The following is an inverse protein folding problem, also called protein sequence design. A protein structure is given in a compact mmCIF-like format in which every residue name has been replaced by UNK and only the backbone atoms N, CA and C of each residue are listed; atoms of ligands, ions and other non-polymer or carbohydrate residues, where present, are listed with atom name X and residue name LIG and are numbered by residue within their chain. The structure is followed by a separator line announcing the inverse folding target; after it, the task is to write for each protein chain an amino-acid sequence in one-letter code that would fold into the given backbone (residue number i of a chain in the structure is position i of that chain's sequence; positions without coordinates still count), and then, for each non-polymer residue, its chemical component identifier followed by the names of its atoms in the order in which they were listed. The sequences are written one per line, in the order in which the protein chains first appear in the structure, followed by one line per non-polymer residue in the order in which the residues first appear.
data_IF_848968477072
#
_entry.id   IF_848968477072
#
_cell.length_a   1.000
_cell.length_b   1.000
_cell.length_c   1.000
_cell.angle_alpha   90.00
_cell.angle_beta   90.00
_cell.angle_gamma   90.00
#
_symmetry.space_group_name_H-M   'P 1'
#
loop_
_entity.id
_entity.type
_entity.pdbx_description
1 polymer ?
#
# COMPACT_ATOMS: atom_id res chain seq x y z
N UNK A 1 -25.27 -62.14 6.34
CA UNK A 1 -26.34 -62.60 5.50
C UNK A 1 -26.51 -61.67 4.19
N UNK A 2 -26.33 -61.80 3.20
CA UNK A 2 -26.51 -61.45 2.10
C UNK A 2 -26.46 -59.66 2.19
N UNK A 3 -25.41 -58.91 1.32
CA UNK A 3 -25.21 -59.07 -0.01
C UNK A 3 -26.37 -58.06 -1.27
N UNK A 4 -26.66 -56.81 -1.42
CA UNK A 4 -26.92 -56.88 -3.18
C UNK A 4 -25.76 -55.22 -3.56
N UNK A 5 -25.05 -55.57 -4.53
CA UNK A 5 -24.56 -54.52 -4.58
C UNK A 5 -25.45 -54.00 -5.89
N UNK A 6 -25.60 -53.30 -6.83
CA UNK A 6 -26.45 -52.91 -7.75
C UNK A 6 -25.25 -51.83 -8.43
N UNK A 7 -24.71 -52.73 -9.83
CA UNK A 7 -23.53 -51.98 -10.93
C UNK A 7 -25.03 -51.56 -12.42
N UNK A 8 -24.77 -50.25 -12.22
CA UNK A 8 -25.51 -49.82 -13.57
C UNK A 8 -24.87 -49.42 -14.90
N UNK A 9 -24.33 -50.27 -15.22
CA UNK A 9 -23.97 -50.50 -16.52
C UNK A 9 -24.05 -49.38 -18.06
N UNK A 10 -23.62 -49.09 -18.45
CA UNK A 10 -24.00 -47.62 -19.84
C UNK A 10 -23.54 -48.60 -21.27
N UNK A 11 -24.30 -49.34 -21.80
CA UNK A 11 -24.65 -50.06 -23.07
C UNK A 11 -24.00 -49.29 -24.25
N UNK A 12 -22.98 -49.46 -25.02
CA UNK A 12 -22.56 -48.54 -25.67
C UNK A 12 -23.40 -48.91 -27.44
N UNK A 13 -24.51 -48.70 -27.47
CA UNK A 13 -25.33 -49.45 -28.06
C UNK A 13 -26.84 -48.55 -28.89
N UNK A 14 -27.24 -47.26 -27.92
CA UNK A 14 -27.98 -45.67 -28.19
C UNK A 14 -27.38 -45.32 -29.06
N UNK A 15 -26.28 -45.15 -30.51
CA UNK A 15 -26.30 -44.08 -31.10
C UNK A 15 -26.16 -44.64 -32.38
N UNK A 16 -27.40 -45.10 -33.20
CA UNK A 16 -27.43 -44.89 -34.68
C UNK A 16 -29.21 -45.48 -34.80
N UNK A 17 -29.62 -44.82 -34.69
CA UNK A 17 -31.15 -45.00 -35.80
C UNK A 17 -32.22 -43.63 -35.93
N UNK A 18 -31.44 -42.27 -36.83
CA UNK A 18 -32.87 -41.59 -37.01
C UNK A 18 -32.42 -40.47 -38.03
N UNK A 19 -32.40 -40.95 -38.89
CA UNK A 19 -32.34 -39.60 -40.22
C UNK A 19 -33.43 -39.38 -41.12
N UNK A 20 -33.69 -38.07 -40.54
CA UNK A 20 -34.49 -37.34 -42.00
C UNK A 20 -35.35 -36.66 -41.25
N UNK A 21 -35.77 -35.31 -41.84
CA UNK A 21 -36.88 -34.66 -41.70
C UNK A 21 -36.30 -33.13 -40.96
N UNK A 22 -36.17 -31.83 -41.67
CA UNK A 22 -36.68 -30.78 -41.87
C UNK A 22 -35.90 -29.73 -41.08
N UNK A 23 -35.07 -29.02 -42.17
CA UNK A 23 -34.50 -27.57 -42.17
C UNK A 23 -35.63 -26.91 -41.21
N UNK A 24 -35.47 -26.34 -40.05
CA UNK A 24 -35.80 -25.30 -39.62
C UNK A 24 -34.71 -24.52 -38.96
N UNK A 25 -34.39 -23.32 -39.97
CA UNK A 25 -33.37 -22.17 -40.03
C UNK A 25 -33.89 -21.75 -38.16
N UNK A 26 -33.12 -22.08 -36.96
CA UNK A 26 -33.36 -21.76 -35.81
C UNK A 26 -31.84 -20.71 -35.70
N UNK A 27 -31.89 -19.67 -35.39
CA UNK A 27 -30.80 -18.37 -35.42
C UNK A 27 -30.30 -18.88 -33.98
N UNK A 28 -28.72 -19.32 -34.31
CA UNK A 28 -28.01 -19.70 -32.99
C UNK A 28 -27.88 -18.35 -32.51
N UNK A 29 -28.00 -18.32 -31.66
CA UNK A 29 -27.73 -17.03 -30.69
C UNK A 29 -26.34 -17.11 -30.41
N UNK A 30 -25.57 -16.74 -30.26
CA UNK A 30 -24.07 -16.68 -29.99
C UNK A 30 -24.20 -16.52 -28.79
N UNK A 31 -24.07 -17.03 -27.56
CA UNK A 31 -24.10 -16.64 -26.28
C UNK A 31 -22.47 -16.80 -26.49
N UNK A 32 -22.10 -15.75 -26.48
CA UNK A 32 -20.79 -15.38 -26.28
C UNK A 32 -20.38 -15.03 -24.42
N UNK A 33 -20.24 -16.71 -24.16
CA UNK A 33 -19.61 -16.65 -22.92
C UNK A 33 -18.18 -16.24 -22.48
N UNK A 34 -19.00 -14.63 -21.74
CA UNK A 34 -17.94 -13.80 -21.50
C UNK A 34 -17.11 -14.54 -20.75
N UNK A 35 -15.31 -14.36 -20.89
CA UNK A 35 -14.55 -15.48 -19.98
C UNK A 35 -14.95 -14.45 -18.95
N UNK A 36 -14.60 -15.72 -17.54
CA UNK A 36 -14.45 -14.70 -15.81
C UNK A 36 -13.97 -14.05 -15.82
N UNK A 37 -14.14 -12.62 -15.94
CA UNK A 37 -12.83 -11.68 -16.12
C UNK A 37 -12.26 -11.92 -14.50
N UNK A 38 -10.92 -12.32 -14.42
CA UNK A 38 -10.08 -12.77 -13.05
C UNK A 38 -10.31 -11.22 -12.25
N UNK A 39 -10.93 -11.45 -11.31
CA UNK A 39 -11.43 -10.46 -10.21
C UNK A 39 -9.75 -9.29 -9.64
N UNK A 40 -9.47 -8.13 -10.40
CA UNK A 40 -8.49 -7.13 -10.24
C UNK A 40 -8.36 -7.79 -8.68
N UNK A 41 -6.46 -7.55 -8.99
CA UNK A 41 -5.68 -7.65 -7.87
C UNK A 41 -5.67 -6.49 -6.97
N UNK A 42 -6.14 -7.23 -5.55
CA UNK A 42 -6.33 -5.93 -4.76
C UNK A 42 -4.63 -5.79 -4.35
N UNK A 43 -4.69 -4.23 -4.35
CA UNK A 43 -3.32 -3.44 -4.30
C UNK A 43 -3.82 -1.92 -2.80
N UNK A 44 -2.40 -2.03 -2.61
CA UNK A 44 -1.91 -0.86 -1.44
C UNK A 44 -0.77 0.02 -1.68
N UNK A 45 -1.20 1.45 -1.67
CA UNK A 45 -0.58 2.28 -1.84
C UNK A 45 -0.59 3.19 -0.34
N UNK A 46 0.69 3.10 0.30
CA UNK A 46 0.70 3.90 1.20
C UNK A 46 2.08 5.41 0.92
N UNK A 47 0.93 6.03 1.10
CA UNK A 47 1.56 7.57 1.02
C UNK A 47 2.38 8.05 2.12
N UNK A 48 3.35 7.70 2.89
CA UNK A 48 4.03 8.15 3.77
C UNK A 48 4.53 9.62 4.24
N UNK A 49 4.19 10.22 5.21
CA UNK A 49 4.40 11.93 5.22
C UNK A 49 5.40 12.02 6.27
N UNK A 50 6.32 11.59 5.98
CA UNK A 50 8.03 11.57 7.58
C UNK A 50 8.03 12.81 7.73
N UNK A 51 8.55 12.16 9.18
CA UNK A 51 8.32 13.71 9.98
C UNK A 51 7.04 13.55 10.91
N UNK A 52 6.18 13.32 10.49
CA UNK A 52 4.92 13.10 11.13
C UNK A 52 4.43 15.06 10.88
N UNK A 53 3.39 14.96 9.80
CA UNK A 53 2.79 15.80 9.24
C UNK A 53 1.35 16.81 10.73
N UNK A 54 1.97 17.92 10.69
CA UNK A 54 0.81 18.66 11.40
C UNK A 54 -0.78 18.28 11.59
N UNK A 55 -1.46 17.52 12.32
CA UNK A 55 -2.53 17.66 12.50
C UNK A 55 -3.62 19.03 12.32
N UNK A 56 -2.89 19.97 12.94
CA UNK A 56 -3.23 21.27 12.61
C UNK A 56 -3.30 21.95 11.57
N UNK A 57 -2.06 21.98 11.10
CA UNK A 57 -1.98 22.28 9.29
C UNK A 57 -2.59 21.57 8.28
N UNK A 58 -2.96 20.51 8.57
CA UNK A 58 -3.85 19.16 7.75
C UNK A 58 -5.53 19.47 7.95
N UNK A 59 -5.48 17.97 8.63
CA UNK A 59 -7.24 17.13 8.43
C UNK A 59 -7.76 18.05 10.00
N UNK A 60 -6.82 18.72 10.65
CA UNK A 60 -7.86 18.77 12.21
C UNK A 60 -7.38 20.27 12.56
N UNK A 61 -7.63 21.13 11.77
CA UNK A 61 -7.59 22.66 12.29
C UNK A 61 -8.19 22.94 12.90
N UNK A 62 -7.87 24.34 14.09
CA UNK A 62 -8.04 24.84 15.25
C UNK A 62 -8.34 26.25 15.43
N UNK A 63 -8.54 26.80 14.22
CA UNK A 63 -8.50 28.33 13.61
C UNK A 63 -8.92 29.05 15.10
N UNK A 64 -8.38 30.19 15.12
CA UNK A 64 -8.82 31.48 16.52
C UNK A 64 -8.30 30.93 18.09
N UNK A 65 -7.85 29.29 18.35
CA UNK A 65 -7.22 29.02 19.44
C UNK A 65 -6.05 29.13 19.62
N UNK A 66 -5.63 29.28 20.72
CA UNK A 66 -3.65 29.46 21.52
C UNK A 66 -2.83 28.36 20.79
N UNK A 67 -3.55 27.19 20.22
CA UNK A 67 -2.75 25.90 19.48
C UNK A 67 -3.46 25.95 17.93
N UNK A 68 -4.15 26.63 17.02
CA UNK A 68 -4.45 26.82 15.76
C UNK A 68 -3.22 27.47 14.87
N UNK A 69 -2.44 27.96 15.74
CA UNK A 69 -1.49 28.71 14.47
C UNK A 69 -1.99 29.60 13.39
N UNK A 70 -1.42 30.23 12.34
CA UNK A 70 -2.46 31.41 11.27
C UNK A 70 -3.22 30.53 10.37
N UNK A 71 -3.15 29.75 10.31
CA UNK A 71 -4.42 29.00 9.07
C UNK A 71 -5.42 29.29 9.57
N UNK A 72 -6.15 29.35 8.21
CA UNK A 72 -7.89 29.27 8.55
C UNK A 72 -8.38 27.77 8.15
N UNK A 73 -9.12 27.61 8.65
CA UNK A 73 -10.14 26.10 8.01
C UNK A 73 -10.87 26.64 7.10
N UNK A 74 -11.35 26.10 6.32
CA UNK A 74 -11.98 25.84 5.26
C UNK A 74 -12.83 24.32 4.93
N UNK A 75 -14.37 25.18 3.82
CA UNK A 75 -15.17 24.39 3.92
C UNK A 75 -14.84 22.99 2.88
N UNK A 76 -15.10 21.89 3.19
CA UNK A 76 -15.20 20.73 2.21
C UNK A 76 -16.32 20.11 1.84
N UNK A 77 -16.35 19.35 0.45
CA UNK A 77 -17.67 18.44 -0.14
C UNK A 77 -18.28 17.81 1.14
N UNK A 78 -18.10 17.94 1.79
CA UNK A 78 -18.62 17.12 3.18
C UNK A 78 -19.12 18.21 3.89
N UNK A 79 -20.71 18.46 3.94
CA UNK A 79 -21.06 19.61 4.80
C UNK A 79 -20.58 19.68 6.08
N UNK A 80 -20.70 20.67 6.75
CA UNK A 80 -20.03 20.31 8.60
C UNK A 80 -18.61 20.49 8.58
N UNK A 81 -17.98 19.40 7.59
CA UNK A 81 -16.55 19.30 7.55
C UNK A 81 -15.33 20.46 6.98
N UNK A 82 -14.47 21.04 8.01
CA UNK A 82 -13.44 21.68 7.75
C UNK A 82 -12.00 21.01 7.76
N UNK A 83 -11.10 21.16 6.78
CA UNK A 83 -9.69 21.20 7.06
C UNK A 83 -8.78 22.11 6.62
N UNK A 84 -7.59 22.41 6.69
CA UNK A 84 -6.82 23.51 6.50
C UNK A 84 -7.09 23.98 4.82
N UNK A 85 -6.68 25.78 5.37
CA UNK A 85 -6.85 26.31 3.57
C UNK A 85 -5.79 26.15 3.00
N UNK A 86 -4.59 25.00 3.72
CA UNK A 86 -3.45 24.72 2.69
C UNK A 86 -3.49 23.33 2.18
N UNK A 87 -4.97 23.18 1.79
CA UNK A 87 -5.52 21.80 1.32
C UNK A 87 -6.89 22.02 0.32
N UNK A 88 -6.57 23.42 -0.47
CA UNK A 88 -7.75 23.78 -1.18
C UNK A 88 -8.20 22.70 -2.42
N UNK A 89 -7.66 21.85 -2.95
CA UNK A 89 -7.98 20.98 -4.06
C UNK A 89 -8.60 19.63 -3.37
N UNK A 90 -7.74 18.72 -1.73
CA UNK A 90 -8.79 18.10 -1.37
C UNK A 90 -9.82 17.80 -0.95
N UNK A 91 -9.73 19.37 -0.31
CA UNK A 91 -11.30 20.23 0.27
C UNK A 91 -12.28 19.38 -0.65
N UNK A 92 -12.23 19.75 -2.08
CA UNK A 92 -12.92 19.67 -3.00
C UNK A 92 -13.41 18.09 -3.17
N UNK A 93 -12.78 17.35 -2.71
CA UNK A 93 -12.93 15.86 -3.09
C UNK A 93 -12.64 15.54 -1.61
N UNK A 94 -13.01 15.60 -0.55
CA UNK A 94 -13.06 15.16 0.76
C UNK A 94 -14.13 13.96 0.68
N UNK A 95 -15.41 14.14 -0.04
CA UNK A 95 -16.09 12.80 -0.07
C UNK A 95 -16.01 11.39 -1.02
N UNK A 96 -14.59 10.99 -0.93
CA UNK A 96 -13.80 10.61 -2.00
C UNK A 96 -12.68 9.71 -0.56
N UNK A 97 -12.81 10.83 0.28
CA UNK A 97 -11.53 10.03 1.61
C UNK A 97 -12.51 9.71 2.61
N UNK A 98 -11.88 9.09 3.59
CA UNK A 98 -12.08 8.68 4.45
C UNK A 98 -10.78 9.21 6.06
N UNK A 99 -10.89 10.12 6.26
CA UNK A 99 -10.26 10.81 7.51
C UNK A 99 -10.41 10.47 9.33
N UNK A 100 -9.81 9.85 9.42
CA UNK A 100 -9.71 9.74 11.30
C UNK A 100 -8.84 10.61 11.58
N UNK A 101 -9.50 11.35 12.85
CA UNK A 101 -8.96 12.50 13.65
C UNK A 101 -8.37 11.98 15.46
N UNK A 102 -8.50 10.85 15.29
CA UNK A 102 -8.62 10.33 16.42
C UNK A 102 -7.59 8.92 17.00
N UNK A 103 -6.58 9.77 15.91
CA UNK A 103 -5.42 8.67 16.10
C UNK A 103 -4.72 8.70 17.63
N UNK A 104 -4.26 7.41 18.13
CA UNK A 104 -3.29 7.73 19.49
C UNK A 104 -2.89 6.57 19.47
N UNK A 105 -1.43 6.69 19.35
CA UNK A 105 0.04 5.82 19.44
C UNK A 105 0.58 5.93 20.59
N UNK A 106 0.40 7.26 21.48
CA UNK A 106 1.63 7.95 22.38
C UNK A 106 3.02 7.39 22.11
N UNK A 107 3.01 7.15 21.11
CA UNK A 107 4.48 7.38 20.74
C UNK A 107 5.61 8.37 20.28
N UNK A 108 6.25 9.41 20.85
CA UNK A 108 6.40 10.18 20.52
C UNK A 108 7.81 10.53 19.42
N UNK A 109 8.22 9.24 19.38
CA UNK A 109 9.43 9.02 18.55
C UNK A 109 9.78 7.79 16.93
N UNK A 110 10.27 9.04 15.81
CA UNK A 110 10.38 8.83 14.64
C UNK A 110 10.67 7.00 14.33
N UNK A 111 11.76 6.47 15.22
CA UNK A 111 11.52 4.91 14.82
C UNK A 111 10.82 3.95 15.25
N UNK A 112 10.26 4.21 16.66
CA UNK A 112 9.47 3.24 16.80
C UNK A 112 7.85 3.54 16.44
N UNK A 113 7.87 4.79 16.13
CA UNK A 113 6.70 5.24 15.44
C UNK A 113 6.07 4.68 14.65
N UNK A 114 7.48 5.05 13.29
CA UNK A 114 7.04 4.25 11.95
C UNK A 114 7.46 2.74 12.16
N UNK A 115 7.33 2.27 13.23
CA UNK A 115 7.60 0.67 12.89
C UNK A 115 6.43 0.37 13.64
N UNK A 116 5.88 0.98 14.31
CA UNK A 116 4.88 0.52 15.06
C UNK A 116 3.72 0.89 13.69
N UNK A 117 3.33 2.19 13.25
CA UNK A 117 2.31 2.18 12.60
C UNK A 117 2.51 0.93 11.44
N UNK A 118 3.49 0.72 11.08
CA UNK A 118 3.86 -0.07 9.89
C UNK A 118 3.46 -1.54 10.16
N UNK A 119 3.73 -2.01 11.23
CA UNK A 119 3.57 -3.43 12.03
C UNK A 119 1.92 -3.63 12.89
N UNK A 120 1.88 -2.83 13.27
CA UNK A 120 0.36 -2.52 14.01
C UNK A 120 0.37 -2.74 15.40
N UNK A 121 1.96 -3.08 15.91
CA UNK A 121 2.41 -3.42 17.27
C UNK A 121 3.86 -2.88 17.68
N UNK A 122 4.16 -2.70 18.77
CA UNK A 122 5.66 -2.11 19.54
C UNK A 122 6.42 -3.01 19.61
N UNK A 123 6.05 -4.10 19.48
CA UNK A 123 7.02 -5.01 19.21
C UNK A 123 7.85 -5.62 18.09
N UNK A 124 9.34 -5.77 18.00
CA UNK A 124 9.75 -5.56 17.14
C UNK A 124 9.66 -7.17 16.24
N UNK A 125 10.43 -7.71 14.78
CA UNK A 125 10.21 -8.71 14.88
C UNK A 125 9.13 -8.83 13.69
N UNK A 126 7.67 -8.13 13.86
CA UNK A 126 6.97 -8.59 12.45
C UNK A 126 7.02 -7.74 11.59
N UNK A 127 6.75 -8.30 10.40
CA UNK A 127 6.40 -7.95 9.22
C UNK A 127 5.85 -6.34 9.27
N UNK A 128 6.76 -5.75 8.44
CA UNK A 128 5.56 -4.38 8.14
C UNK A 128 4.39 -4.36 7.01
N UNK A 129 3.23 -3.52 6.94
CA UNK A 129 2.22 -3.67 6.09
C UNK A 129 2.45 -3.73 4.71
N UNK A 130 3.75 -3.39 4.46
CA UNK A 130 3.92 -3.56 2.53
C UNK A 130 4.16 -5.04 2.41
N UNK A 131 5.27 -5.61 3.08
CA UNK A 131 5.60 -7.26 3.07
C UNK A 131 4.17 -8.40 3.68
N UNK A 132 3.78 -8.06 4.49
CA UNK A 132 2.49 -8.29 4.67
C UNK A 132 1.71 -8.31 3.80
N UNK A 133 0.93 -7.39 3.53
CA UNK A 133 0.48 -7.29 1.96
C UNK A 133 0.85 -7.98 1.19
N UNK A 134 2.16 -7.91 0.69
CA UNK A 134 2.53 -8.37 -0.59
C UNK A 134 2.38 -10.12 -0.15
N UNK A 135 3.12 -10.30 1.28
CA UNK A 135 2.30 -11.85 1.35
C UNK A 135 0.84 -12.78 1.29
N UNK A 136 0.17 -11.67 1.74
CA UNK A 136 -1.06 -12.08 1.93
C UNK A 136 -2.25 -11.88 0.68
N UNK A 137 -1.62 -11.38 -0.30
CA UNK A 137 -2.10 -10.89 -1.86
C UNK A 137 -1.25 -11.50 -3.05
N UNK A 138 -0.19 -12.27 -2.27
CA UNK A 138 0.47 -12.80 -3.69
C UNK A 138 -0.16 -14.05 -4.19
N UNK A 139 0.24 -13.73 -5.70
CA UNK A 139 -0.49 -14.94 -6.55
C UNK A 139 0.61 -15.55 -7.26
N UNK A 140 0.26 -16.93 -7.91
CA UNK A 140 1.43 -17.55 -8.67
C UNK A 140 2.07 -17.17 -9.92
N UNK A 141 1.13 -16.41 -10.27
CA UNK A 141 2.11 -15.68 -11.34
C UNK A 141 2.72 -13.96 -11.07
N UNK A 142 2.48 -14.01 -9.97
CA UNK A 142 3.61 -12.67 -9.62
C UNK A 142 4.71 -12.83 -9.41
N UNK A 143 5.43 -11.94 -10.80
CA UNK A 143 7.20 -12.23 -11.28
C UNK A 143 7.38 -10.80 -10.13
N UNK A 144 6.81 -9.56 -10.21
CA UNK A 144 7.60 -8.47 -9.77
C UNK A 144 7.63 -9.02 -8.04
N UNK A 145 8.37 -7.97 -7.65
CA UNK A 145 8.53 -8.07 -6.11
C UNK A 145 7.16 -7.45 -5.29
N UNK A 146 6.17 -7.89 -4.50
CA UNK A 146 5.34 -8.33 -3.89
C UNK A 146 5.41 -6.11 -3.44
N UNK A 147 6.37 -6.11 -3.11
CA UNK A 147 6.11 -4.19 -2.14
C UNK A 147 7.92 -3.76 -2.63
N UNK A 148 7.33 -2.76 -2.95
CA UNK A 148 8.68 -1.77 -3.84
C UNK A 148 8.35 -0.62 -2.70
N UNK A 149 9.02 0.67 -2.06
CA UNK A 149 9.36 1.89 -1.35
C UNK A 149 10.01 2.81 -2.47
N UNK A 150 9.31 3.78 -2.68
CA UNK A 150 10.14 5.26 -3.28
C UNK A 150 10.40 6.08 -2.15
N UNK A 151 11.49 6.52 -2.44
CA UNK A 151 11.44 8.01 -1.70
C UNK A 151 13.26 8.66 -2.50
N UNK A 152 13.03 9.58 -2.34
CA UNK A 152 14.73 10.49 -2.50
C UNK A 152 15.49 9.61 -1.83
N UNK A 153 16.74 10.62 -1.83
CA UNK A 153 17.98 10.41 -0.92
C UNK A 153 17.82 11.39 0.28
N UNK A 154 17.80 10.15 1.43
CA UNK A 154 17.53 11.38 2.61
C UNK A 154 18.12 10.57 3.69
N UNK A 155 17.92 11.05 4.98
CA UNK A 155 18.42 10.75 6.30
C UNK A 155 17.50 8.89 6.20
N UNK A 156 18.67 7.94 6.86
CA UNK A 156 17.93 6.79 6.62
C UNK A 156 17.56 6.35 8.06
N UNK A 157 17.62 7.44 8.92
CA UNK A 157 17.82 6.65 10.56
C UNK A 157 15.90 6.11 10.61
N UNK A 158 14.86 6.81 10.10
CA UNK A 158 13.48 6.77 10.52
C UNK A 158 12.74 6.15 9.01
N UNK A 159 13.20 5.49 8.33
CA UNK A 159 12.51 5.18 7.13
C UNK A 159 13.14 3.72 6.32
N UNK A 160 14.17 3.52 7.09
CA UNK A 160 14.53 2.08 6.50
C UNK A 160 14.51 1.16 7.62
N UNK A 161 13.11 0.61 8.64
CA UNK A 161 13.03 -0.55 9.61
C UNK A 161 12.73 -1.63 8.34
N UNK A 162 13.38 -2.55 9.15
CA UNK A 162 13.24 -3.85 8.68
C UNK A 162 11.88 -4.50 8.41
N UNK A 163 11.88 -4.70 6.83
CA UNK A 163 10.51 -4.78 6.29
C UNK A 163 9.38 -6.11 6.25
N UNK A 164 10.36 -7.10 6.38
CA UNK A 164 10.05 -8.71 6.45
C UNK A 164 9.48 -9.53 7.44
N UNK A 165 10.66 -8.78 8.72
CA UNK A 165 10.41 -9.88 9.39
C UNK A 165 10.26 -10.89 9.49
N UNK A 166 9.94 -11.82 10.03
CA UNK A 166 10.03 -13.60 9.81
C UNK A 166 9.32 -13.98 8.98
N UNK A 167 9.02 -13.26 7.65
CA UNK A 167 8.73 -13.81 6.28
C UNK A 167 9.82 -13.68 5.49
N UNK A 168 10.74 -13.30 5.71
CA UNK A 168 12.14 -13.55 4.62
C UNK A 168 12.10 -12.70 3.46
N UNK A 169 13.49 -12.41 2.65
CA UNK A 169 13.66 -11.70 2.39
C UNK A 169 12.75 -11.78 0.92
N UNK A 170 11.78 -12.57 0.68
CA UNK A 170 11.13 -12.75 -0.62
C UNK A 170 10.05 -11.35 -0.06
N UNK A 171 9.91 -11.19 0.39
CA UNK A 171 8.65 -10.21 1.12
C UNK A 171 9.67 -8.84 1.49
N UNK A 172 10.98 -8.78 1.24
CA UNK A 172 11.73 -7.76 1.68
C UNK A 172 11.01 -6.49 0.66
N UNK A 173 11.38 -5.06 1.52
CA UNK A 173 10.72 -4.10 -0.12
C UNK A 173 11.79 -3.97 -0.71
N UNK A 174 11.88 -3.76 -2.47
CA UNK A 174 12.72 -3.18 -2.97
C UNK A 174 12.53 -1.68 -2.89
N UNK A 175 14.00 -1.10 -2.55
CA UNK A 175 14.10 0.59 -2.81
C UNK A 175 14.50 1.17 -3.93
N UNK A 176 13.55 1.61 -4.39
CA UNK A 176 13.89 3.12 -5.22
C UNK A 176 14.02 4.15 -5.09
N UNK A 177 15.14 5.08 -5.17
CA UNK A 177 16.01 6.11 -4.85
C UNK A 177 15.89 7.30 -5.68
N UNK A 178 15.18 8.42 -5.92
CA UNK A 178 15.50 9.78 -6.66
C UNK A 178 14.63 8.99 -8.15
N UNK A 179 13.89 8.38 -8.15
CA UNK A 179 12.87 7.76 -9.48
C UNK A 179 13.84 7.07 -10.52
N UNK A 180 15.13 6.63 -9.61
CA UNK A 180 15.95 6.16 -10.48
C UNK A 180 15.46 4.63 -10.46
N UNK A 181 15.81 3.80 -11.46
CA UNK A 181 15.86 2.31 -11.35
C UNK A 181 16.70 2.04 -10.96
N UNK A 182 16.26 0.28 -9.95
CA UNK A 182 17.26 0.22 -9.25
C UNK A 182 18.54 0.06 -9.64
N UNK A 183 19.92 0.21 -9.18
CA UNK A 183 20.78 -0.04 -9.34
C UNK A 183 21.04 -1.53 -10.24
N UNK A 184 21.95 -1.58 -11.39
CA UNK A 184 22.82 -3.07 -11.76
C UNK A 184 21.28 -3.63 -12.51
N UNK A 185 20.42 -2.64 -12.99
CA UNK A 185 19.10 -4.08 -14.00
C UNK A 185 19.41 -3.85 -15.14
N UNK A 186 20.68 -3.40 -15.67
CA UNK A 186 21.33 -3.95 -16.95
C UNK A 186 22.76 -4.76 -16.67
N UNK A 187 22.82 -5.73 -17.29
CA UNK A 187 23.59 -6.24 -17.54
C UNK A 187 24.95 -5.88 -18.14
N UNK A 188 26.10 -5.94 -17.96
CA UNK A 188 26.92 -5.14 -18.67
C UNK A 188 27.73 -5.91 -20.03
N UNK A 189 27.85 -4.76 -21.05
CA UNK A 189 27.61 -4.98 -22.43
C UNK A 189 28.92 -6.18 -22.55
N UNK A 190 29.65 -6.99 -22.18
CA UNK A 190 30.31 -7.56 -21.96
C UNK A 190 29.61 -9.34 -21.71
N UNK A 191 28.74 -9.04 -21.19
CA UNK A 191 28.22 -10.50 -20.59
C UNK A 191 26.85 -10.63 -21.85
N UNK A 192 27.39 -11.72 -22.44
CA UNK A 192 26.52 -12.13 -23.09
C UNK A 192 25.25 -12.97 -23.21
N UNK A 193 24.49 -13.02 -23.72
CA UNK A 193 22.85 -13.69 -22.83
C UNK A 193 23.40 -15.16 -22.82
N UNK A 194 23.76 -16.02 -23.92
CA UNK A 194 24.35 -17.14 -24.02
C UNK A 194 25.30 -17.87 -22.39
N UNK A 195 26.05 -16.78 -21.99
CA UNK A 195 26.79 -16.59 -21.03
C UNK A 195 25.92 -16.71 -19.58
N UNK A 196 24.59 -15.70 -19.45
CA UNK A 196 23.91 -15.71 -18.10
C UNK A 196 22.81 -16.83 -18.73
N UNK A 197 22.41 -17.37 -19.68
CA UNK A 197 21.82 -18.74 -19.40
C UNK A 197 22.51 -19.93 -18.62
N UNK A 198 24.17 -20.05 -19.15
CA UNK A 198 24.54 -20.96 -18.84
C UNK A 198 25.13 -20.71 -16.89
N UNK A 199 25.30 -19.52 -17.04
CA UNK A 199 25.42 -19.37 -15.36
C UNK A 199 24.08 -19.90 -14.07
N UNK A 200 23.05 -19.52 -15.00
CA UNK A 200 21.03 -19.30 -14.37
C UNK A 200 21.61 -21.15 -14.44
N UNK A 201 22.02 -21.91 -15.74
CA UNK A 201 21.39 -23.60 -15.55
C UNK A 201 22.82 -23.84 -14.38
N UNK A 202 24.03 -23.44 -14.34
CA UNK A 202 25.01 -24.18 -13.29
C UNK A 202 24.39 -23.98 -11.57
N UNK A 203 24.04 -23.03 -11.85
CA UNK A 203 23.05 -22.25 -10.44
C UNK A 203 22.12 -23.18 -9.43
N UNK A 204 21.61 -23.47 -10.77
CA UNK A 204 19.97 -24.03 -10.63
C UNK A 204 20.51 -25.49 -10.24
N UNK A 205 21.27 -26.35 -11.01
CA UNK A 205 21.70 -27.28 -10.81
C UNK A 205 22.61 -27.58 -9.59
N UNK A 206 23.37 -26.54 -8.65
CA UNK A 206 23.96 -26.35 -7.94
C UNK A 206 22.95 -25.95 -7.19
N UNK A 207 22.30 -25.21 -6.58
CA UNK A 207 21.01 -25.14 -6.16
C UNK A 207 20.50 -26.79 -5.37
N UNK A 208 19.67 -27.51 -6.81
CA UNK A 208 18.95 -28.41 -6.73
C UNK A 208 20.43 -29.53 -5.68
N UNK A 209 21.36 -29.93 -5.77
CA UNK A 209 22.42 -30.58 -5.28
C UNK A 209 22.72 -30.04 -3.91
N UNK A 210 22.57 -28.92 -3.39
CA UNK A 210 22.60 -28.26 -2.06
C UNK A 210 21.75 -28.74 -1.20
N UNK A 211 20.51 -28.41 -1.60
CA UNK A 211 19.26 -28.96 -1.05
C UNK A 211 18.98 -29.89 -0.52
N UNK A 212 19.78 -30.90 -1.22
CA UNK A 212 19.64 -32.45 -0.92
C UNK A 212 19.99 -32.76 0.24
N UNK A 213 19.48 -32.98 1.21
CA UNK A 213 19.80 -33.50 2.94
C UNK A 213 19.75 -32.41 4.03
N UNK A 214 19.79 -30.98 3.43
CA UNK A 214 19.79 -30.15 4.14
C UNK A 214 18.49 -29.26 4.77
N UNK A 215 18.04 -28.29 5.40
CA UNK A 215 17.35 -27.53 5.48
C UNK A 215 17.29 -26.55 4.76
N UNK A 216 16.23 -26.02 4.03
CA UNK A 216 16.13 -25.74 2.56
C UNK A 216 15.42 -24.42 2.34
N UNK A 217 15.65 -23.46 3.74
CA UNK A 217 14.73 -21.78 3.68
C UNK A 217 15.84 -20.94 3.60
N UNK A 218 17.22 -20.91 3.47
CA UNK A 218 17.62 -19.85 3.12
C UNK A 218 18.24 -20.37 1.92
N UNK A 219 18.40 -21.30 1.19
CA UNK A 219 18.47 -21.31 -0.11
C UNK A 219 17.23 -20.97 -0.89
N UNK A 220 16.30 -21.86 -0.53
CA UNK A 220 15.14 -20.94 -1.46
C UNK A 220 15.13 -19.77 -1.51
N UNK A 221 15.29 -19.16 -0.31
CA UNK A 221 14.99 -17.53 -0.38
C UNK A 221 15.84 -16.70 -1.43
N UNK A 222 17.19 -17.50 -1.53
CA UNK A 222 18.16 -16.72 -2.56
C UNK A 222 18.04 -16.90 -3.70
N UNK A 223 17.72 -18.35 -3.89
CA UNK A 223 16.73 -18.26 -5.63
C UNK A 223 15.24 -17.47 -5.81
N UNK A 224 14.67 -17.78 -5.04
CA UNK A 224 13.90 -16.59 -4.84
C UNK A 224 14.16 -14.85 -5.15
N UNK A 225 15.07 -14.79 -4.36
CA UNK A 225 15.66 -12.82 -4.64
C UNK A 225 16.37 -12.77 -5.82
N UNK A 226 17.20 -13.93 -7.03
CA UNK A 226 17.84 -13.89 -7.71
C UNK A 226 16.82 -13.84 -8.86
N UNK A 227 15.23 -15.20 -8.35
CA UNK A 227 14.48 -14.93 -9.65
C UNK A 227 13.64 -13.35 -9.53
N UNK A 228 13.44 -12.86 -8.72
CA UNK A 228 12.94 -11.41 -8.70
C UNK A 228 13.74 -10.57 -9.26
N UNK A 229 14.78 -10.53 -8.99
CA UNK A 229 16.08 -9.50 -9.70
C UNK A 229 16.54 -9.42 -11.68
N UNK A 230 15.77 -10.65 -11.61
CA UNK A 230 16.20 -11.30 -13.18
C UNK A 230 14.80 -10.82 -13.97
N UNK A 231 13.31 -10.87 -13.01
CA UNK A 231 12.42 -10.26 -13.33
C UNK A 231 12.12 -9.05 -13.99
N UNK A 232 13.07 -8.46 -12.64
CA UNK A 232 13.27 -6.98 -12.81
C UNK A 232 14.26 -6.44 -13.46
N UNK A 233 15.05 -7.32 -14.32
CA UNK A 233 16.06 -6.46 -15.59
C UNK A 233 14.77 -6.65 -17.03
N UNK A 234 14.34 -8.11 -17.14
CA UNK A 234 13.66 -7.79 -17.83
C UNK A 234 12.04 -7.32 -18.16
N UNK A 235 11.96 -6.36 -17.05
CA UNK A 235 11.09 -5.43 -17.34
C UNK A 235 11.21 -4.11 -16.57
N UNK A 236 12.67 -3.75 -16.95
CA UNK A 236 13.18 -2.59 -16.39
C UNK A 236 12.52 -1.17 -17.08
N UNK A 237 11.75 -1.15 -18.00
CA UNK A 237 11.26 0.17 -18.72
C UNK A 237 9.80 0.46 -17.74
N UNK A 238 9.21 -0.55 -16.58
CA UNK A 238 8.41 -0.18 -15.35
C UNK A 238 8.67 1.51 -14.48
N UNK A 239 10.08 1.29 -14.77
CA UNK A 239 10.62 2.22 -13.67
C UNK A 239 10.93 3.96 -14.32
N UNK A 240 10.58 3.18 -15.85
CA UNK A 240 11.14 4.83 -16.49
C UNK A 240 10.24 5.60 -16.89
N UNK A 241 9.95 6.89 -15.82
CA UNK A 241 9.05 7.67 -15.87
C UNK A 241 9.36 8.57 -16.96
N UNK A 242 10.41 8.35 -17.57
CA UNK A 242 10.47 9.47 -19.20
C UNK A 242 9.51 9.19 -19.90
N UNK A 243 9.37 8.30 -19.91
CA UNK A 243 8.61 7.80 -21.38
C UNK A 243 7.10 8.30 -20.71
N UNK A 244 6.31 8.66 -19.63
CA UNK A 244 5.08 9.48 -19.39
C UNK A 244 5.15 10.93 -20.14
N UNK A 245 3.73 11.25 -20.20
CA UNK A 245 3.61 12.41 -20.64
C UNK A 245 4.26 13.40 -20.06
N UNK A 246 4.86 14.96 -20.90
CA UNK A 246 4.90 15.96 -20.06
C UNK A 246 3.84 16.54 -19.49
N UNK A 247 2.45 16.52 -19.98
CA UNK A 247 1.37 17.02 -19.07
C UNK A 247 1.18 16.02 -17.85
N UNK A 248 1.48 14.75 -17.93
CA UNK A 248 1.45 13.84 -16.62
C UNK A 248 2.89 14.73 -15.73
N UNK A 249 4.06 14.62 -15.98
CA UNK A 249 5.28 15.13 -14.73
C UNK A 249 4.38 16.64 -14.84
N UNK A 250 3.91 17.62 -15.41
CA UNK A 250 3.36 18.80 -14.71
C UNK A 250 2.16 18.38 -13.83
N UNK A 251 1.18 17.48 -14.05
CA UNK A 251 -0.04 17.56 -13.20
C UNK A 251 0.67 16.51 -11.70
N UNK A 252 1.55 16.50 -11.78
CA UNK A 252 1.99 15.41 -10.49
C UNK A 252 2.62 16.50 -10.14
N UNK A 253 2.99 17.69 -10.17
CA UNK A 253 4.57 18.65 -9.75
C UNK A 253 5.77 17.73 -10.45
N UNK A 254 6.99 19.05 -10.50
CA UNK A 254 8.22 18.40 -10.62
C UNK A 254 9.29 18.29 -9.42
N UNK A 255 8.40 18.00 -8.50
CA UNK A 255 8.94 17.84 -7.26
C UNK A 255 9.16 16.12 -6.79
N UNK A 256 10.21 15.86 -6.03
CA UNK A 256 10.36 14.18 -5.57
C UNK A 256 9.22 13.72 -5.53
N UNK A 257 8.02 14.12 -4.46
CA UNK A 257 7.07 13.29 -4.69
C UNK A 257 6.42 13.59 -5.38
N UNK A 258 5.93 14.10 -6.09
CA UNK A 258 5.14 14.38 -7.59
C UNK A 258 5.74 13.00 -8.06
N UNK A 259 6.89 13.08 -8.74
CA UNK A 259 7.49 12.21 -9.54
C UNK A 259 7.37 10.82 -8.85
N UNK A 260 7.49 10.90 -7.77
CA UNK A 260 7.47 9.42 -7.00
C UNK A 260 6.29 8.93 -6.95
N UNK A 261 5.01 9.93 -6.78
CA UNK A 261 3.60 9.28 -7.42
C UNK A 261 3.57 8.71 -8.20
N UNK A 262 4.09 9.39 -9.29
CA UNK A 262 3.65 9.13 -10.93
C UNK A 262 4.58 7.91 -11.41
N UNK A 263 5.25 7.50 -10.82
CA UNK A 263 6.39 6.01 -10.45
C UNK A 263 5.35 5.02 -10.03
N UNK A 264 4.80 5.49 -8.46
CA UNK A 264 3.98 4.72 -8.25
C UNK A 264 2.28 4.45 -8.75
N UNK A 265 1.96 5.03 -9.38
CA UNK A 265 0.99 4.69 -10.87
C UNK A 265 1.34 3.56 -11.45
N UNK A 266 2.39 4.02 -12.18
CA UNK A 266 3.34 2.96 -12.94
C UNK A 266 3.46 1.85 -12.84
N UNK A 267 3.46 1.36 -11.09
CA UNK A 267 4.20 0.20 -10.78
C UNK A 267 2.86 -0.68 -10.38
N UNK A 268 2.04 -0.29 -9.93
CA UNK A 268 0.56 -0.57 -9.72
C UNK A 268 -0.19 -1.12 -10.79
N UNK A 269 0.05 -0.26 -12.04
CA UNK A 269 -0.44 -0.65 -13.20
C UNK A 269 0.16 -1.88 -13.99
N UNK A 270 1.59 -2.38 -13.36
CA UNK A 270 1.94 -2.94 -13.71
C UNK A 270 1.83 -4.57 -13.26
N UNK A 271 1.28 -4.23 -11.39
CA UNK A 271 0.67 -5.28 -11.02
C UNK A 271 1.70 -5.63 -9.46
N UNK A 272 2.14 -4.82 -9.54
CA UNK A 272 3.06 -4.51 -7.74
C UNK A 272 2.04 -4.17 -6.63
N UNK A 273 1.96 -5.27 -5.94
CA UNK A 273 0.92 -5.57 -4.80
C UNK A 273 0.88 -3.98 -3.96
N UNK A 274 2.12 -4.17 -3.71
CA UNK A 274 2.29 -2.74 -2.93
C UNK A 274 3.65 -1.69 -2.61
N UNK A 275 3.21 -0.55 -2.78
CA UNK A 275 3.97 0.89 -3.01
C UNK A 275 3.75 1.58 -2.40
N UNK A 276 4.86 1.84 -1.65
CA UNK A 276 5.02 3.00 -0.43
C UNK A 276 5.59 4.62 -0.82
N UNK A 277 4.97 4.70 -1.21
CA UNK A 277 5.55 6.64 -1.49
C UNK A 277 6.03 7.43 -0.44
N UNK A 278 7.14 8.01 -0.05
CA UNK A 278 7.52 8.31 1.00
C UNK A 278 7.80 10.15 1.00
N UNK A 279 6.73 10.54 1.54
CA UNK A 279 7.21 12.55 1.25
C UNK A 279 7.78 12.74 2.32
N UNK A 280 9.28 13.85 2.47
CA UNK A 280 10.15 14.02 3.46
C UNK A 280 9.30 15.54 3.97
N UNK A 281 10.32 15.96 4.99
CA UNK A 281 10.47 17.03 5.18
C UNK A 281 9.19 17.52 6.53
N UNK A 282 8.57 16.68 6.74
CA UNK A 282 7.29 17.28 8.16
C UNK A 282 7.65 17.17 9.32
N UNK A 283 9.12 16.87 9.64
CA UNK A 283 9.62 17.34 10.89
C UNK A 283 10.25 18.55 11.31
N UNK A 284 8.88 19.60 11.38
CA UNK A 284 8.84 21.05 11.54
C UNK A 284 8.90 21.60 12.78
N UNK A 285 9.91 21.00 13.67
CA UNK A 285 10.29 21.77 15.02
C UNK A 285 11.05 23.41 15.15
N UNK A 286 11.42 24.11 13.78
CA UNK A 286 11.44 24.72 13.38
C UNK A 286 10.24 25.42 12.35
N UNK A 287 9.88 26.91 12.46
CA UNK A 287 9.18 27.20 11.36
C UNK A 287 8.07 26.42 10.32
N UNK A 288 7.37 25.30 11.93
CA UNK A 288 6.06 25.01 11.06
C UNK A 288 5.41 25.64 10.07
N UNK A 289 5.28 26.75 10.23
CA UNK A 289 3.92 27.11 9.53
C UNK A 289 4.86 27.47 7.72
N UNK A 290 5.72 28.00 7.78
CA UNK A 290 6.74 27.89 6.11
C UNK A 290 7.04 26.57 5.64
N UNK A 291 7.39 25.93 6.14
CA UNK A 291 7.57 24.36 6.08
C UNK A 291 6.21 23.65 5.53
N UNK A 292 5.11 23.52 6.29
CA UNK A 292 3.60 23.11 5.81
C UNK A 292 3.43 24.04 4.79
N UNK A 293 3.04 25.30 4.56
CA UNK A 293 3.12 25.76 3.10
C UNK A 293 3.51 24.96 1.82
N UNK A 294 5.15 24.91 2.21
CA UNK A 294 5.29 24.10 0.90
C UNK A 294 5.20 22.96 0.81
N UNK A 295 4.98 22.28 2.13
CA UNK A 295 4.96 20.33 1.93
C UNK A 295 3.47 20.26 1.54
N UNK A 296 1.96 20.99 1.83
CA UNK A 296 1.02 21.03 1.61
C UNK A 296 0.63 21.42 0.38
N UNK A 297 1.44 22.30 -0.25
CA UNK A 297 0.93 22.62 -1.70
C UNK A 297 1.78 21.62 -3.29
N UNK A 298 2.72 20.68 -2.21
CA UNK A 298 3.46 19.48 -3.13
C UNK A 298 1.89 18.47 -2.99
N UNK A 299 1.80 18.04 -1.72
CA UNK A 299 1.04 16.77 -1.10
C UNK A 299 -0.59 17.41 -2.21
N UNK A 300 -1.29 18.55 -1.56
CA UNK A 300 -3.17 18.77 -2.10
C UNK A 300 -2.54 18.37 -3.59
N UNK A 301 -1.78 18.82 -4.18
CA UNK A 301 -2.00 18.55 -5.79
C UNK A 301 -1.88 17.50 -6.55
N UNK A 302 -1.25 16.61 -5.92
CA UNK A 302 -0.41 15.27 -6.19
C UNK A 302 -1.43 14.54 -5.76
N UNK A 303 -1.85 14.43 -4.38
CA UNK A 303 -2.42 13.74 -3.99
C UNK A 303 -4.29 13.68 -5.04
N UNK A 304 -4.59 14.76 -4.89
CA UNK A 304 -5.77 14.95 -6.26
C UNK A 304 -5.14 14.47 -7.53
N UNK A 305 -4.11 14.55 -8.14
CA UNK A 305 -3.92 14.13 -9.32
C UNK A 305 -3.98 12.07 -9.71
N UNK A 306 -3.31 11.78 -7.97
CA UNK A 306 -3.01 10.56 -8.17
C UNK A 306 -4.78 9.83 -8.14
N UNK A 307 -5.47 10.05 -6.92
CA UNK A 307 -6.32 9.99 -6.86
C UNK A 307 -7.69 10.00 -7.91
N UNK A 308 -7.50 11.21 -9.00
CA UNK A 308 -8.42 11.07 -10.40
C UNK A 308 -7.56 9.96 -11.14
N UNK A 309 -6.22 9.55 -11.55
CA UNK A 309 -5.63 9.03 -12.18
C UNK A 309 -6.44 7.50 -12.18
N UNK A 310 -6.46 6.89 -10.43
CA UNK A 310 -6.78 5.41 -9.99
C UNK A 310 -7.72 5.73 -10.30
N UNK A 311 -9.08 6.78 -10.31
CA UNK A 311 -10.10 6.50 -10.42
C UNK A 311 -10.75 6.13 -12.40
N UNK A 312 -10.02 7.34 -12.78
CA UNK A 312 -10.22 7.28 -14.34
C UNK A 312 -10.05 6.26 -14.87
N UNK A 313 -8.42 5.01 -14.40
CA UNK A 313 -8.14 3.92 -14.83
C UNK A 313 -8.95 2.64 -14.43
N UNK A 314 -10.38 3.27 -13.17
CA UNK A 314 -10.79 2.01 -13.06
C UNK A 314 -10.11 0.93 -11.96
N UNK A 315 -8.84 1.75 -11.04
CA UNK A 315 -7.80 1.26 -10.47
C UNK A 315 -8.30 1.26 -8.72
N UNK A 316 -8.81 2.64 -8.41
CA UNK A 316 -9.51 3.12 -7.25
C UNK A 316 -9.93 2.31 -6.43
N UNK A 317 -11.07 1.32 -6.55
CA UNK A 317 -11.95 0.39 -6.06
C UNK A 317 -11.23 -1.13 -6.03
N UNK A 318 -9.61 -1.01 -6.58
CA UNK A 318 -8.88 -2.52 -5.83
C UNK A 318 -7.95 -1.85 -5.49
N UNK A 319 -7.51 -0.74 -5.12
CA UNK A 319 -6.27 0.00 -4.51
C UNK A 319 -7.01 0.92 -2.99
N UNK A 320 -6.25 0.13 -1.64
CA UNK A 320 -5.93 0.81 -1.09
C UNK A 320 -5.27 2.08 -1.29
N UNK A 321 -5.36 3.25 -0.65
CA UNK A 321 -4.74 4.22 -0.69
C UNK A 321 -4.45 4.61 0.91
N UNK A 322 -3.39 4.45 1.50
CA UNK A 322 -3.36 4.55 2.96
C UNK A 322 -2.24 6.47 2.99
N UNK A 323 -2.61 7.47 3.52
CA UNK A 323 -1.87 8.74 3.81
C UNK A 323 -2.10 9.12 5.04
N UNK A 324 -0.56 8.77 5.77
CA UNK A 324 -0.57 8.92 7.25
C UNK A 324 1.29 9.45 7.37
N UNK A 325 1.52 9.75 8.51
CA UNK A 325 2.84 10.15 9.24
C UNK A 325 3.12 8.81 10.41
N UNK A 326 4.34 8.92 10.90
CA UNK A 326 4.21 8.06 12.06
C UNK A 326 3.94 8.99 13.25
N UNK A 327 3.47 9.83 13.62
CA UNK A 327 3.19 10.81 14.87
C UNK A 327 2.16 11.82 14.31
N UNK A 328 1.86 12.69 15.04
CA UNK A 328 1.55 14.18 15.16
C UNK A 328 2.25 15.14 15.48
N UNK A 329 2.12 16.41 15.57
CA UNK A 329 3.23 17.48 16.21
C UNK A 329 2.16 18.14 17.16
N UNK A 330 2.77 18.63 18.45
CA UNK A 330 2.41 19.07 19.32
C UNK A 330 1.46 19.92 19.43
N UNK A 331 0.31 20.48 20.14
CA UNK A 331 -0.58 21.64 20.21
C UNK A 331 0.18 22.76 20.23
N UNK A 332 1.16 22.81 21.31
CA UNK A 332 1.45 23.90 21.77
C UNK A 332 2.83 24.50 20.60
N UNK A 333 2.94 25.62 20.07
CA UNK A 333 4.15 26.08 19.26
C UNK A 333 5.02 26.17 20.42
N UNK A 334 6.24 25.93 19.45
CA UNK A 334 7.17 26.36 20.45
C UNK A 334 7.86 27.26 19.82
N UNK A 335 9.15 28.02 20.75
CA UNK A 335 9.93 29.52 20.90
C UNK A 335 10.29 29.72 19.46
N UNK A 336 10.47 28.58 18.39
CA UNK A 336 11.53 28.84 17.54
C UNK A 336 9.85 28.88 16.16
N UNK A 337 8.36 28.53 16.58
CA UNK A 337 7.35 28.78 15.82
C UNK A 337 7.29 27.26 15.25
N UNK A 338 8.04 26.48 15.24
CA UNK A 338 7.56 25.01 15.11
C UNK A 338 6.46 24.21 16.06
N UNK A 339 6.49 22.81 15.99
CA UNK A 339 6.05 22.23 16.67
C UNK A 339 6.49 20.50 16.67
N UNK A 340 7.04 20.40 18.19
CA UNK A 340 7.34 19.16 18.79
C UNK A 340 6.61 17.64 18.06
N UNK A 341 7.19 16.63 18.74
CA UNK A 341 6.28 14.97 18.39
C UNK A 341 5.01 15.33 19.57
N UNK A 342 4.00 14.67 18.66
CA UNK A 342 3.18 14.29 19.88
C UNK A 342 2.43 13.05 19.04
N UNK A 343 2.20 11.95 19.82
CA UNK A 343 1.94 10.65 19.85
C UNK A 343 0.07 10.54 20.23
N UNK A 344 -0.26 11.87 20.98
CA UNK A 344 -1.54 11.43 22.15
C UNK A 344 -2.90 11.51 20.96
N UNK A 345 -3.06 12.27 20.09
CA UNK A 345 -3.68 12.96 19.29
C UNK A 345 -3.37 13.31 17.70
N UNK A 346 -3.75 12.46 16.91
CA UNK A 346 -3.12 13.40 15.16
C UNK A 346 -4.17 12.46 14.70
N UNK A 347 -3.87 12.98 12.66
CA UNK A 347 -4.98 12.58 12.14
C UNK A 347 -3.87 11.52 10.68
N UNK A 348 -5.06 10.70 9.97
CA UNK A 348 -4.97 10.33 8.74
C UNK A 348 -5.88 10.30 7.97
N UNK A 349 -5.54 9.87 6.69
CA UNK A 349 -6.82 10.02 5.31
C UNK A 349 -6.65 8.49 5.18
N UNK A 350 -7.50 8.21 4.27
CA UNK A 350 -7.18 6.55 3.72
C UNK A 350 -8.83 6.85 2.00
N UNK A 351 -8.23 6.31 0.87
CA UNK A 351 -9.28 6.33 -0.06
C UNK A 351 -9.39 4.99 -0.49
N UNK A 352 -9.94 4.70 -1.64
CA UNK A 352 -10.66 2.96 -2.48
C UNK A 352 -10.84 2.01 -2.32
N UNK A 353 -10.53 0.78 -2.00
CA UNK A 353 -10.49 -0.43 -2.04
C UNK A 353 -11.01 -0.72 -0.52
N UNK A 354 -12.14 -1.11 -0.17
CA UNK A 354 -13.45 -1.51 0.91
C UNK A 354 -12.65 -0.64 1.93
N UNK A 355 -12.94 0.87 1.53
CA UNK A 355 -12.92 1.76 2.67
C UNK A 355 -14.32 2.89 2.30
N UNK A 356 -15.19 2.70 3.40
CA UNK A 356 -16.33 3.58 2.90
C UNK A 356 -15.70 5.19 2.98
N UNK A 357 -15.75 5.75 1.92
CA UNK A 357 -15.86 7.01 1.23
C UNK A 357 -16.64 8.08 1.83
N UNK A 358 -16.24 9.58 2.26
CA UNK A 358 -17.05 10.35 2.79
C UNK A 358 -17.17 10.33 4.29
N UNK A 359 -16.00 10.42 4.85
CA UNK A 359 -16.04 9.81 6.54
C UNK A 359 -15.18 10.52 7.40
N UNK A 360 -15.65 11.45 8.54
CA UNK A 360 -14.60 11.77 9.33
C UNK A 360 -14.83 11.10 10.91
N UNK A 361 -13.80 10.33 10.91
CA UNK A 361 -14.09 9.54 12.27
C UNK A 361 -13.18 10.12 13.27
N UNK A 362 -13.86 10.05 14.77
CA UNK A 362 -13.27 10.53 15.70
C UNK A 362 -12.95 12.10 15.97
N UNK A 363 -12.97 12.44 16.93
CA UNK A 363 -12.20 13.97 17.14
C UNK A 363 -11.41 13.90 18.36
N UNK A 364 -10.90 15.14 18.29
CA UNK A 364 -10.28 15.82 19.10
C UNK A 364 -10.78 17.34 19.74
N UNK A 365 -10.32 17.22 21.41
CA UNK A 365 -10.93 18.37 21.79
C UNK A 365 -10.65 19.95 21.02
N UNK A 366 -11.50 20.92 21.71
CA UNK A 366 -11.10 22.20 21.33
C UNK A 366 -9.70 22.23 20.78
N UNK A 367 -8.92 22.43 21.59
CA UNK A 367 -7.53 22.61 21.48
C UNK A 367 -6.73 21.49 20.92
N UNK A 368 -7.11 20.44 20.68
CA UNK A 368 -6.34 19.37 19.57
C UNK A 368 -5.41 18.86 20.88
N UNK A 369 -5.54 18.79 22.05
CA UNK A 369 -4.19 18.53 22.71
C UNK A 369 -4.62 16.70 23.39
N UNK A 370 -6.33 16.42 22.78
CA UNK A 370 -6.18 14.93 23.40
C UNK A 370 -7.06 14.73 22.27
N UNK A 371 -7.71 13.21 21.81
CA UNK A 371 -8.75 12.30 21.43
C UNK A 371 -10.31 12.72 22.38
N UNK A 372 -11.15 13.00 21.99
CA UNK A 372 -12.18 13.55 22.61
C UNK A 372 -13.06 12.21 22.27
N UNK A 373 -13.53 11.74 21.22
CA UNK A 373 -14.24 10.47 21.25
C UNK A 373 -13.31 9.31 19.92
N UNK A 374 -13.78 8.11 20.21
CA UNK A 374 -13.14 7.21 19.21
C UNK A 374 -11.47 7.32 18.74
N UNK A 375 -11.25 6.76 19.91
CA UNK A 375 -9.37 6.73 19.78
C UNK A 375 -9.72 5.37 19.37
N UNK A 376 -8.02 5.67 18.09
CA UNK A 376 -7.83 5.00 17.47
C UNK A 376 -6.23 4.57 17.77
N UNK A 377 -6.11 3.29 17.82
CA UNK A 377 -4.50 2.87 17.97
C UNK A 377 -4.28 1.87 16.85
N UNK A 378 -2.97 1.90 16.63
CA UNK A 378 -1.96 1.89 15.43
C UNK A 378 -2.23 -0.08 14.98
N UNK A 379 -2.47 -0.41 15.99
CA UNK A 379 -3.20 -1.90 16.07
C UNK A 379 -4.43 -2.39 15.56
N UNK A 380 -5.47 -1.22 15.65
CA UNK A 380 -6.63 -1.31 15.09
C UNK A 380 -6.47 -0.34 13.73
N UNK A 381 -6.04 0.30 13.32
CA UNK A 381 -5.38 0.40 11.69
C UNK A 381 -4.84 -0.59 11.01
N UNK A 382 -4.30 -1.13 11.68
CA UNK A 382 -3.38 -2.02 10.79
C UNK A 382 -4.82 -3.88 10.47
N UNK A 383 -5.50 -4.00 11.54
CA UNK A 383 -6.46 -5.08 11.19
C UNK A 383 -7.51 -4.05 10.25
N UNK A 384 -7.97 -2.86 10.38
CA UNK A 384 -8.42 -2.12 9.49
C UNK A 384 -8.11 -1.80 7.67
N UNK A 385 -6.99 -1.73 7.58
CA UNK A 385 -5.97 -1.54 6.17
C UNK A 385 -6.35 -3.41 5.44
N UNK A 386 -6.35 -4.37 6.11
CA UNK A 386 -5.75 -5.89 6.37
C UNK A 386 -7.55 -6.05 5.50
N UNK A 387 -8.35 -5.80 6.17
CA UNK A 387 -9.89 -5.97 6.22
C UNK A 387 -10.60 -5.42 4.93
N UNK A 388 -10.07 -4.00 4.49
CA UNK A 388 -10.26 -3.12 3.58
C UNK A 388 -9.34 -3.64 2.63
N UNK A 389 -8.61 -4.29 2.42
CA UNK A 389 -8.17 -5.29 0.82
C UNK A 389 -8.70 -6.85 1.44
N UNK A 390 -9.66 -7.08 1.60
CA UNK A 390 -10.51 -8.27 1.68
C UNK A 390 -9.56 -9.64 2.16
N UNK A 391 -8.64 -9.30 3.74
CA UNK A 391 -8.11 -10.22 4.08
C UNK A 391 -8.51 -10.21 5.55
N UNK A 392 -8.73 -11.50 5.72
CA UNK A 392 -8.79 -12.16 7.30
C UNK A 392 -7.78 -11.40 8.19
N UNK A 393 -7.58 -10.49 9.04
CA UNK A 393 -7.14 -10.24 9.64
C UNK A 393 -7.07 -10.83 11.05
N UNK A 394 -7.70 -11.65 11.51
CA UNK A 394 -8.20 -12.80 12.56
C UNK A 394 -7.03 -14.01 12.66
N UNK A 395 -6.20 -14.40 11.28
CA UNK A 395 -6.10 -15.08 10.48
C UNK A 395 -4.44 -15.44 11.25
N UNK A 396 -3.73 -16.59 11.21
CA UNK A 396 -2.25 -16.66 11.31
C UNK A 396 -1.40 -16.71 10.12
N UNK A 397 -0.49 -16.53 10.34
CA UNK A 397 0.71 -17.25 9.36
C UNK A 397 1.73 -18.46 9.77
N UNK A 398 1.70 -19.59 9.01
CA UNK A 398 1.95 -20.34 9.21
C UNK A 398 4.04 -20.49 8.49
N UNK A 399 4.56 -20.27 9.29
CA UNK A 399 5.99 -20.06 8.76
C UNK A 399 6.87 -21.20 9.57
N UNK A 400 6.97 -22.18 8.80
CA UNK A 400 8.06 -23.02 9.30
C UNK A 400 7.17 -23.91 10.38
N UNK A 401 6.08 -24.28 10.17
CA UNK A 401 5.65 -24.96 11.35
C UNK A 401 5.60 -24.04 12.69
N UNK A 402 5.71 -22.56 12.57
CA UNK A 402 5.94 -21.67 13.64
C UNK A 402 4.39 -20.88 13.30
N UNK A 403 3.51 -20.67 14.28
CA UNK A 403 2.19 -19.64 14.22
C UNK A 403 2.35 -18.27 14.80
N UNK A 404 1.96 -17.39 13.74
CA UNK A 404 2.43 -16.30 14.08
C UNK A 404 1.22 -15.20 13.65
N UNK A 405 0.49 -14.91 14.89
CA UNK A 405 -0.90 -13.83 14.55
C UNK A 405 -0.41 -12.87 13.63
N UNK A 406 -1.42 -12.95 12.51
CA UNK A 406 -1.23 -11.60 11.25
C UNK A 406 -1.39 -10.38 11.57
N UNK A 407 -2.43 -9.85 12.36
CA UNK A 407 -2.26 -8.42 13.50
C UNK A 407 -2.34 -9.10 14.95
N UNK A 408 -2.23 -7.54 15.10
CA UNK A 408 -1.86 -8.03 17.35
C UNK A 408 -3.57 -8.57 17.34
N UNK A 409 -3.34 -9.92 18.27
CA UNK A 409 -4.68 -10.45 18.49
C UNK A 409 -5.45 -9.13 19.38
N UNK A 410 -4.43 -8.00 20.37
CA UNK A 410 -5.09 -7.37 21.39
C UNK A 410 -6.17 -6.22 20.54
N UNK A 411 -6.12 -5.93 19.31
CA UNK A 411 -6.46 -4.98 18.43
C UNK A 411 -7.68 -5.54 17.53
N UNK A 412 -8.65 -4.57 17.13
CA UNK A 412 -10.01 -5.18 16.18
C UNK A 412 -10.01 -3.79 15.01
N UNK A 413 -10.29 -4.70 13.84
CA UNK A 413 -10.71 -3.65 13.30
C UNK A 413 -12.00 -2.58 13.29
N UNK A 414 -11.90 -1.38 12.74
CA UNK A 414 -13.41 -0.12 12.91
C UNK A 414 -13.75 -0.32 11.85
N UNK A 415 -15.13 -1.16 11.66
CA UNK A 415 -15.83 -1.90 11.08
C UNK A 415 -16.90 -0.63 10.51
N UNK A 416 -16.89 0.85 10.65
CA UNK A 416 -17.30 1.86 10.86
C UNK A 416 -16.56 2.52 9.73
N UNK A 417 -15.07 2.38 9.24
CA UNK A 417 -14.32 2.77 8.48
C UNK A 417 -14.45 1.84 6.62
N UNK A 418 -15.16 0.60 7.55
CA UNK A 418 -15.31 -0.56 5.97
C UNK A 418 -16.48 -0.52 5.07
N UNK A 419 -15.95 -0.33 3.89
CA UNK A 419 -17.74 -0.48 3.08
C UNK A 419 -18.21 -1.85 2.74
#
# INVERSE_FOLDING_TARGET
MNLISSRIGFSRRALFTGAAGSLAASSISNEVFAKPVKPKKKQLLLLFLSGGASQFETWDPKPGTKTGGPFRAISTSIPGVKISELLPQTSKIMHRLTVVRSVNSNIPDHFLGHYALQSGRSVPGYPVLGSAVAKLLEQPDDFLPGYISIRRDGPKAYTDVGDAGFLGAKYEGVRIVNNQSPENLIAPLSVKPEITNLVDRVRMATDQRFKMGRNSNPIASYGITYNQADALMKRKEIFDISKESQSDHDRYGKHDFGQNCLLAKRLLQSGVTCVKVTHFDWDAHQDNFYWHQIRCAEFDRTLVTLLNDLSEKGMLENTLVVITGEMGRTPQINNLGGRDHWGRAWSMAMAGCGVKPGIVYGSTNELGTEVKDNPVKLGDLFHTYLRALGIDSSLDYNINGQTNPIADPAAKPIDLLLA
#
